data_IF_676621943858
#
_entry.id   IF_676621943858
#
_cell.length_a   1.000
_cell.length_b   1.000
_cell.length_c   1.000
_cell.angle_alpha   90.00
_cell.angle_beta   90.00
_cell.angle_gamma   90.00
#
_symmetry.space_group_name_H-M   'P 1'
#
loop_
_entity.id
_entity.type
_entity.pdbx_description
1 polymer ?
#
# COMPACT_ATOMS: atom_id res chain seq x y z
N UNK A 1 11.48 7.34 -22.42
CA UNK A 1 11.57 8.24 -20.84
C UNK A 1 10.19 7.77 -20.21
N UNK A 2 9.33 6.67 -20.55
CA UNK A 2 8.38 6.24 -19.94
C UNK A 2 7.94 5.24 -18.30
N UNK A 3 9.16 4.76 -18.24
CA UNK A 3 9.84 4.09 -17.30
C UNK A 3 9.77 4.55 -15.72
N UNK A 4 10.93 5.46 -15.56
CA UNK A 4 11.14 6.48 -14.14
C UNK A 4 9.77 6.93 -13.87
N UNK A 5 9.16 7.51 -14.62
CA UNK A 5 8.25 8.35 -13.93
C UNK A 5 6.54 7.07 -12.99
N UNK A 6 6.66 6.35 -14.13
CA UNK A 6 5.73 5.20 -13.78
C UNK A 6 6.28 4.55 -12.17
N UNK A 7 7.47 4.73 -12.13
CA UNK A 7 8.00 3.78 -10.67
C UNK A 7 8.43 4.86 -10.07
N UNK A 8 8.30 6.06 -9.54
CA UNK A 8 8.01 6.97 -8.72
C UNK A 8 6.81 7.48 -8.50
N UNK A 9 5.57 7.11 -9.44
CA UNK A 9 4.45 7.22 -9.18
C UNK A 9 4.06 5.60 -8.05
N UNK A 10 4.18 4.78 -8.63
CA UNK A 10 4.01 3.54 -8.03
C UNK A 10 4.29 3.68 -6.44
N UNK A 11 5.83 4.04 -6.09
CA UNK A 11 6.26 4.16 -4.87
C UNK A 11 5.81 5.01 -4.26
N UNK A 12 5.11 6.36 -4.36
CA UNK A 12 4.13 7.20 -3.98
C UNK A 12 3.11 6.76 -3.50
N UNK A 13 2.38 6.06 -4.67
CA UNK A 13 1.09 5.06 -4.08
C UNK A 13 1.48 4.20 -3.11
N UNK A 14 2.12 3.16 -2.79
CA UNK A 14 2.62 2.16 -2.38
C UNK A 14 3.28 3.23 -0.38
N UNK A 15 3.68 4.38 -0.56
CA UNK A 15 3.66 4.87 0.83
C UNK A 15 2.02 5.36 0.80
N UNK A 16 1.31 6.19 0.16
CA UNK A 16 0.33 6.18 0.64
C UNK A 16 -0.74 5.39 1.39
N UNK A 17 -0.60 4.25 0.17
CA UNK A 17 -1.12 3.05 1.36
C UNK A 17 -0.65 2.41 2.31
N UNK A 18 0.61 2.63 2.56
CA UNK A 18 0.93 1.69 3.86
C UNK A 18 0.32 3.26 5.00
N UNK A 19 0.72 4.56 4.62
CA UNK A 19 -0.18 5.21 5.85
C UNK A 19 -1.31 4.98 6.19
N UNK A 20 -2.23 4.76 4.86
CA UNK A 20 -3.73 4.74 5.29
C UNK A 20 -3.72 3.31 6.07
N UNK A 21 -3.24 2.06 5.22
CA UNK A 21 -3.18 0.86 6.38
C UNK A 21 -3.17 1.29 8.13
N UNK A 22 -1.63 1.89 8.20
CA UNK A 22 -1.60 1.78 9.53
C UNK A 22 -2.34 2.94 10.17
N UNK A 23 -2.71 3.93 9.77
CA UNK A 23 -4.32 4.55 10.56
C UNK A 23 -5.54 3.41 11.05
N UNK A 24 -5.45 2.74 10.01
CA UNK A 24 -6.97 1.94 9.81
C UNK A 24 -6.22 0.94 10.97
N UNK A 25 -5.13 -0.08 10.69
CA UNK A 25 -4.73 -0.51 12.02
C UNK A 25 -4.53 0.20 13.54
N UNK A 26 -4.23 1.44 13.48
CA UNK A 26 -3.97 2.08 14.97
C UNK A 26 -5.59 2.11 15.22
N UNK A 27 -6.71 2.20 14.53
CA UNK A 27 -8.35 2.47 14.74
C UNK A 27 -9.30 1.29 14.61
N UNK A 28 -8.87 0.34 14.25
CA UNK A 28 -9.75 -0.64 14.59
C UNK A 28 -8.60 -1.82 14.71
N UNK A 29 -7.63 -2.31 15.10
CA UNK A 29 -6.71 -3.51 14.47
C UNK A 29 -6.15 -4.10 13.76
N UNK A 30 -5.05 -4.83 13.98
CA UNK A 30 -4.22 -5.78 12.71
C UNK A 30 -4.96 -6.56 11.96
N UNK A 31 -6.13 -7.36 12.77
CA UNK A 31 -6.78 -8.35 12.51
C UNK A 31 -7.84 -7.85 11.42
N UNK A 32 -8.57 -6.05 12.10
CA UNK A 32 -9.63 -6.17 11.46
C UNK A 32 -9.34 -6.26 10.10
N UNK A 33 -10.59 -6.99 8.94
CA UNK A 33 -11.36 -7.47 7.90
C UNK A 33 -10.40 -6.19 6.87
N UNK A 34 -10.96 -4.86 7.37
CA UNK A 34 -10.35 -3.70 6.47
C UNK A 34 -9.02 -3.36 6.24
N UNK A 35 -8.63 -3.76 7.45
CA UNK A 35 -6.78 -3.81 7.77
C UNK A 35 -6.19 -4.94 6.81
N UNK A 36 -6.45 -6.29 7.10
CA UNK A 36 -5.95 -7.34 6.40
C UNK A 36 -6.48 -7.05 4.71
N UNK A 37 -7.33 -6.67 4.30
CA UNK A 37 -7.76 -6.37 3.05
C UNK A 37 -7.03 -5.12 2.75
N UNK A 38 -6.59 -4.03 2.81
CA UNK A 38 -5.38 -3.04 3.02
C UNK A 38 -4.23 -4.07 3.08
N UNK A 39 -3.78 -4.74 3.46
CA UNK A 39 -2.33 -5.21 3.78
C UNK A 39 -2.21 -5.92 2.33
N UNK A 40 -3.19 -6.63 1.74
CA UNK A 40 -3.41 -7.32 0.70
C UNK A 40 -3.09 -6.89 -0.48
N UNK A 41 -3.84 -5.62 -0.17
CA UNK A 41 -3.67 -4.44 -1.25
C UNK A 41 -2.56 -3.78 -1.60
N UNK A 42 -1.71 -4.03 -0.44
CA UNK A 42 -0.31 -3.28 -0.87
C UNK A 42 1.05 -4.27 -0.92
N UNK A 43 0.87 -5.66 -0.65
CA UNK A 43 1.49 -6.66 -0.93
C UNK A 43 1.31 -6.90 -2.63
N UNK A 44 0.13 -6.70 -3.49
CA UNK A 44 -0.18 -6.79 -4.87
C UNK A 44 0.67 -5.66 -5.35
N UNK A 45 0.90 -4.32 -5.18
CA UNK A 45 1.90 -3.34 -5.36
C UNK A 45 2.97 -3.34 -5.24
N UNK A 46 3.32 -3.91 -4.26
CA UNK A 46 4.82 -4.22 -3.88
C UNK A 46 5.65 -5.42 -4.85
N UNK A 47 4.57 -6.17 -5.16
CA UNK A 47 5.30 -7.32 -6.14
C UNK A 47 4.98 -6.53 -7.63
N UNK A 48 4.31 -5.79 -8.06
CA UNK A 48 4.17 -4.69 -9.26
C UNK A 48 5.65 -4.08 -9.05
N UNK A 49 6.52 -3.66 -7.84
CA UNK A 49 7.51 -2.89 -7.75
C UNK A 49 8.88 -4.04 -7.80
N UNK A 50 8.44 -5.37 -7.80
CA UNK A 50 9.48 -6.03 -8.13
C UNK A 50 10.03 -6.69 -9.22
#
# INVERSE_FOLDING_TARGET
MKSLVSKKKLEFIIEIKRKVMCKKAIILGFTHPEVVKCSQELDVLLNIRK
#
